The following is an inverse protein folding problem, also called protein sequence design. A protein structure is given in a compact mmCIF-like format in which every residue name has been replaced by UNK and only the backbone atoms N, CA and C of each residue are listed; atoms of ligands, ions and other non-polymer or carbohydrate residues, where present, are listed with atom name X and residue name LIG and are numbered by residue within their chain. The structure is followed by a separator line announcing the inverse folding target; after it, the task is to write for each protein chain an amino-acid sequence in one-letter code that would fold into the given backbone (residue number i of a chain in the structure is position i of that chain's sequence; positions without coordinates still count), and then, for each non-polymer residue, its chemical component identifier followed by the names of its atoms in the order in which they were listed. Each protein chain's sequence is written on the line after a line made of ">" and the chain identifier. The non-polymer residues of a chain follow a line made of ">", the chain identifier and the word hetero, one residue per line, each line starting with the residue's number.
data_IF_479244602642
#
_entry.id   IF_479244602642
#
_cell.length_a   1.000
_cell.length_b   1.000
_cell.length_c   1.000
_cell.angle_alpha   90.00
_cell.angle_beta   90.00
_cell.angle_gamma   90.00
#
_symmetry.space_group_name_H-M   'P 1'
#
loop_
_entity.id
_entity.type
_entity.pdbx_description
1 polymer ?
#
# COMPACT_ATOMS: atom_id res chain seq x y z
N UNK A 1 -13.35 16.66 1.08
CA UNK A 1 -12.52 14.93 1.59
C UNK A 1 -12.37 14.32 -0.06
N UNK A 2 -13.47 14.47 -1.34
CA UNK A 2 -13.06 14.35 -2.99
C UNK A 2 -11.88 14.52 -3.58
N UNK A 3 -11.50 16.03 -3.09
CA UNK A 3 -10.22 16.49 -3.98
C UNK A 3 -9.08 15.83 -3.63
N UNK A 4 -8.96 15.56 -1.94
CA UNK A 4 -7.62 14.85 -1.65
C UNK A 4 -7.39 13.33 -2.19
N UNK A 5 -9.24 12.46 -2.27
CA UNK A 5 -8.91 10.98 -2.44
C UNK A 5 -8.85 11.28 -4.52
N UNK A 6 -9.27 12.18 -4.58
CA UNK A 6 -9.17 12.31 -6.03
C UNK A 6 -7.74 12.65 -6.63
N UNK A 7 -6.86 13.18 -6.00
CA UNK A 7 -5.75 13.44 -6.14
C UNK A 7 -4.97 12.19 -5.68
N UNK A 8 -4.87 11.93 -4.53
CA UNK A 8 -4.50 10.53 -4.40
C UNK A 8 -4.83 9.48 -5.17
N UNK A 9 -5.56 9.00 -5.94
CA UNK A 9 -5.97 8.07 -6.94
C UNK A 9 -5.09 8.60 -7.93
N UNK A 10 -5.31 9.63 -8.78
CA UNK A 10 -4.72 9.84 -10.02
C UNK A 10 -2.85 9.74 -9.89
N UNK A 11 -2.67 10.01 -8.46
CA UNK A 11 -1.04 10.24 -8.33
C UNK A 11 -0.55 8.75 -8.25
N UNK A 12 -1.54 7.73 -7.31
CA UNK A 12 -1.51 6.36 -7.07
C UNK A 12 -1.36 5.42 -8.60
N UNK A 13 -2.60 5.28 -9.62
CA UNK A 13 -2.50 4.99 -10.71
C UNK A 13 -1.27 5.90 -12.00
N UNK A 14 -0.97 7.02 -11.58
CA UNK A 14 0.20 8.01 -12.45
C UNK A 14 1.81 6.50 -12.03
N UNK A 15 1.66 6.66 -10.69
CA UNK A 15 3.10 5.71 -9.91
C UNK A 15 3.23 4.25 -10.48
N UNK A 16 1.75 3.72 -10.75
CA UNK A 16 1.57 2.52 -10.67
C UNK A 16 1.85 2.44 -12.40
N UNK A 17 1.40 3.50 -13.33
CA UNK A 17 2.23 3.89 -14.90
C UNK A 17 3.89 3.72 -14.59
N UNK A 18 3.89 4.39 -14.29
CA UNK A 18 5.68 4.79 -13.67
C UNK A 18 6.46 3.46 -13.67
N UNK A 19 6.06 2.89 -12.40
CA UNK A 19 6.12 1.65 -12.18
C UNK A 19 6.09 0.27 -13.29
N UNK A 20 5.07 0.34 -14.31
CA UNK A 20 5.28 -0.39 -15.23
C UNK A 20 6.55 -0.11 -16.31
N UNK A 21 6.25 1.17 -16.53
CA UNK A 21 7.99 1.19 -17.29
C UNK A 21 9.00 0.46 -16.65
N UNK A 22 9.25 1.04 -15.41
CA UNK A 22 10.58 -0.01 -14.93
C UNK A 22 10.63 -1.23 -14.73
N UNK A 23 9.12 -2.04 -14.52
CA UNK A 23 9.49 -3.34 -14.80
C UNK A 23 9.81 -3.70 -16.01
N UNK A 24 9.31 -3.34 -17.29
CA UNK A 24 9.38 -3.07 -18.67
C UNK A 24 11.07 -3.41 -19.16
N UNK A 25 11.92 -2.19 -18.53
CA UNK A 25 13.00 -1.98 -18.79
C UNK A 25 14.14 -2.93 -17.80
N UNK A 26 13.35 -3.67 -17.28
CA UNK A 26 14.38 -4.68 -16.31
C UNK A 26 13.44 -6.37 -16.64
N UNK A 27 13.25 -6.25 -17.52
CA UNK A 27 12.08 -7.67 -17.78
C UNK A 27 12.96 -8.78 -18.26
N UNK A 28 14.23 -8.37 -18.44
CA UNK A 28 14.96 -9.80 -19.03
C UNK A 28 15.79 -10.22 -17.67
N UNK A 29 15.52 -9.09 -16.46
CA UNK A 29 16.90 -9.69 -15.47
C UNK A 29 15.51 -10.28 -14.37
N UNK A 30 14.41 -9.52 -14.12
CA UNK A 30 13.18 -9.65 -13.38
C UNK A 30 12.47 -10.91 -13.39
N UNK A 31 12.13 -11.18 -14.45
CA UNK A 31 10.66 -12.48 -15.07
C UNK A 31 11.72 -13.30 -15.24
N UNK A 32 12.70 -13.84 -14.86
CA UNK A 32 13.25 -15.36 -15.11
C UNK A 32 13.41 -15.52 -13.43
N UNK A 33 13.70 -14.24 -12.92
CA UNK A 33 13.53 -14.97 -10.70
C UNK A 33 12.27 -14.78 -10.23
N UNK A 34 12.00 -15.44 -9.77
CA UNK A 34 10.58 -15.93 -8.95
C UNK A 34 10.45 -14.51 -7.68
N UNK A 35 11.70 -14.24 -7.34
CA UNK A 35 11.88 -13.28 -6.02
C UNK A 35 11.41 -12.14 -6.52
N UNK A 36 12.21 -11.41 -7.87
CA UNK A 36 12.16 -9.97 -8.15
C UNK A 36 10.73 -10.00 -8.99
N UNK A 37 10.13 -11.22 -9.21
CA UNK A 37 8.86 -10.91 -9.88
C UNK A 37 8.12 -10.60 -8.45
N UNK A 38 7.66 -11.37 -7.04
CA UNK A 38 7.06 -10.80 -5.74
C UNK A 38 7.36 -9.22 -5.49
N UNK A 39 8.62 -9.39 -5.59
CA UNK A 39 8.83 -7.40 -5.32
C UNK A 39 8.44 -6.50 -6.19
N UNK A 40 8.60 -6.80 -7.38
CA UNK A 40 7.31 -6.04 -8.03
C UNK A 40 6.47 -6.24 -8.23
N UNK A 41 5.93 -6.81 -7.89
CA UNK A 41 3.96 -7.45 -7.79
C UNK A 41 3.37 -6.46 -6.40
N UNK A 42 4.48 -6.79 -5.22
CA UNK A 42 4.36 -5.82 -3.91
C UNK A 42 4.50 -4.20 -4.42
N UNK A 43 5.47 -3.49 -5.40
CA UNK A 43 6.06 -2.41 -5.06
C UNK A 43 4.40 -1.96 -6.12
N UNK A 44 3.86 -2.67 -7.08
CA UNK A 44 2.82 -2.39 -7.63
C UNK A 44 1.35 -2.37 -6.81
N UNK A 45 1.24 -3.44 -5.60
CA UNK A 45 0.05 -3.50 -4.69
C UNK A 45 0.33 -2.48 -3.95
N UNK A 46 1.24 -2.11 -3.42
CA UNK A 46 1.75 -0.72 -2.39
C UNK A 46 0.89 1.09 -3.39
N UNK A 47 0.79 0.68 -4.74
CA UNK A 47 0.59 1.77 -5.11
C UNK A 47 -1.20 1.16 -5.45
N UNK A 48 -1.42 0.40 -5.88
CA UNK A 48 -2.83 0.24 -6.45
C UNK A 48 -3.96 -0.04 -5.49
N UNK A 49 -3.63 -0.76 -4.25
CA UNK A 49 -3.72 -0.39 -2.86
C UNK A 49 -5.18 0.67 -2.65
N UNK A 50 -3.95 1.84 -2.42
CA UNK A 50 -4.47 3.30 -2.16
C UNK A 50 -4.99 3.47 -3.14
N UNK A 51 -4.68 3.06 -4.42
CA UNK A 51 -6.05 4.06 -5.29
C UNK A 51 -7.08 3.34 -5.38
N UNK A 52 -7.41 1.96 -5.42
CA UNK A 52 -8.96 1.39 -4.93
C UNK A 52 -8.86 1.80 -4.02
N UNK A 53 -8.57 1.99 -2.63
CA UNK A 53 -9.17 2.66 -1.45
C UNK A 53 -9.89 4.10 -1.92
N UNK A 54 -9.33 4.91 -2.50
CA UNK A 54 -9.35 6.67 -2.91
C UNK A 54 -10.58 6.33 -3.93
N UNK A 55 -10.57 5.65 -4.66
CA UNK A 55 -12.01 5.63 -5.81
C UNK A 55 -13.00 5.01 -5.11
N UNK A 56 -13.08 3.78 -4.04
CA UNK A 56 -13.67 3.26 -3.40
C UNK A 56 -14.42 4.26 -2.03
N UNK A 57 -13.78 5.93 -1.91
CA UNK A 57 -13.56 6.41 -0.88
C UNK A 57 -15.30 7.57 -1.93
N UNK A 58 -15.00 7.62 -2.81
CA UNK A 58 -15.65 8.74 -3.72
C UNK A 58 -17.00 7.90 -4.06
N UNK A 59 -17.33 6.38 -4.08
CA UNK A 59 -18.57 6.12 -4.04
C UNK A 59 -19.36 6.37 -3.06
N UNK A 60 -18.73 6.51 -1.80
CA UNK A 60 -19.35 6.37 -0.51
C UNK A 60 -20.97 6.60 -0.32
N UNK A 61 -21.05 8.17 -1.01
CA UNK A 61 -22.45 8.70 -1.15
C UNK A 61 -23.44 8.60 0.23
N UNK A 62 -24.67 8.80 0.70
CA UNK A 62 -25.18 8.93 1.78
C UNK A 62 -25.11 7.62 2.76
N UNK A 63 -24.77 6.28 2.19
CA UNK A 63 -24.85 5.44 3.07
C UNK A 63 -23.27 4.93 2.81
N UNK A 64 -22.78 5.15 3.85
CA UNK A 64 -21.00 5.10 4.08
C UNK A 64 -20.82 3.02 4.33
N UNK A 65 -21.58 2.60 4.20
CA UNK A 65 -21.48 0.83 3.96
C UNK A 65 -20.24 0.72 2.57
N UNK A 66 -20.49 1.33 1.60
CA UNK A 66 -20.16 1.17 0.13
C UNK A 66 -17.94 1.29 0.52
N UNK A 67 -17.77 2.44 1.04
CA UNK A 67 -16.34 3.30 1.05
C UNK A 67 -15.98 1.72 2.90
N UNK A 68 -16.73 1.58 3.12
CA UNK A 68 -15.98 0.21 4.48
C UNK A 68 -15.78 -0.56 3.40
N UNK A 69 -16.43 -1.24 2.97
CA UNK A 69 -16.52 -2.72 2.16
C UNK A 69 -15.48 -2.28 1.22
N UNK A 70 -15.11 -1.45 0.80
CA UNK A 70 -13.47 -1.14 -0.13
C UNK A 70 -12.72 -1.05 0.55
N UNK A 71 -12.47 -0.53 1.99
CA UNK A 71 -11.33 -0.13 2.74
C UNK A 71 -10.94 -1.51 3.36
N UNK A 72 -12.44 -2.45 3.69
CA UNK A 72 -11.55 -3.60 4.37
C UNK A 72 -11.48 -4.89 3.12
N UNK A 73 -11.91 -4.71 2.23
CA UNK A 73 -11.37 -5.65 1.38
C UNK A 73 -9.96 -5.05 1.33
N UNK A 74 -9.40 -3.52 0.86
CA UNK A 74 -8.29 -3.31 0.29
C UNK A 74 -7.25 -3.74 1.42
N UNK A 75 -7.96 -2.93 2.50
CA UNK A 75 -6.72 -3.32 3.95
C UNK A 75 -6.56 -4.85 4.30
N UNK A 76 -7.22 -6.00 4.27
CA UNK A 76 -6.76 -7.24 4.04
C UNK A 76 -5.75 -7.53 2.89
N UNK A 77 -6.04 -7.15 1.82
CA UNK A 77 -5.51 -7.79 0.45
C UNK A 77 -3.89 -7.18 0.83
N UNK A 78 -4.19 -5.73 1.22
CA UNK A 78 -2.68 -5.28 2.15
C UNK A 78 -1.90 -6.11 3.17
N UNK A 79 -2.74 -6.14 3.64
CA UNK A 79 -2.07 -7.41 4.76
C UNK A 79 -1.70 -8.91 4.00
N UNK A 80 -2.39 -9.29 3.84
CA UNK A 80 -1.97 -10.67 2.55
C UNK A 80 -0.86 -10.17 1.38
N UNK A 81 -0.82 -9.57 1.15
CA UNK A 81 0.36 -9.30 0.14
C UNK A 81 1.58 -9.23 1.31
N UNK A 82 1.57 -8.20 2.25
CA UNK A 82 2.66 -7.55 3.18
C UNK A 82 3.07 -9.50 3.54
N UNK A 83 2.38 -9.75 3.93
CA UNK A 83 2.64 -11.38 4.75
C UNK A 83 3.52 -12.05 3.58
N UNK A 84 2.67 -12.53 2.69
CA UNK A 84 3.29 -13.30 1.53
C UNK A 84 4.70 -12.45 0.62
N UNK A 85 5.42 -11.90 1.02
CA UNK A 85 6.40 -11.14 0.99
C UNK A 85 6.97 -11.08 1.69
N UNK A 86 6.94 -11.19 2.91
CA UNK A 86 8.00 -11.53 4.46
C UNK A 86 8.24 -12.80 4.66
N UNK A 87 7.52 -13.70 3.90
CA UNK A 87 7.44 -15.05 3.70
C UNK A 87 8.45 -15.38 2.64
N UNK A 88 8.59 -14.82 1.66
CA UNK A 88 9.01 -14.91 0.15
C UNK A 88 10.79 -14.70 0.48
N UNK A 89 10.88 -13.48 1.11
CA UNK A 89 12.12 -12.79 1.16
C UNK A 89 12.86 -12.64 2.20
N UNK A 90 12.43 -13.43 3.19
CA UNK A 90 13.11 -13.57 4.64
C UNK A 90 14.30 -13.43 4.94
N UNK A 91 14.89 -14.46 4.10
CA UNK A 91 16.26 -14.65 4.05
C UNK A 91 17.23 -13.94 2.92
N UNK A 92 16.79 -12.62 2.20
CA UNK A 92 17.24 -12.08 1.27
C UNK A 92 17.40 -10.53 1.30
N UNK A 93 16.63 -9.95 2.42
CA UNK A 93 16.29 -8.43 2.77
C UNK A 93 17.25 -8.19 3.57
N UNK A 94 18.04 -7.49 3.99
CA UNK A 94 18.54 -7.10 5.55
C UNK A 94 18.56 -5.75 5.35
N UNK A 95 18.12 -4.93 6.35
CA UNK A 95 17.76 -3.52 6.27
C UNK A 95 17.16 -2.81 7.37
N UNK A 96 16.96 -1.73 8.22
CA UNK A 96 16.06 -1.39 9.11
C UNK A 96 14.52 -0.82 8.51
N UNK A 97 14.45 -0.38 7.33
CA UNK A 97 13.33 -0.18 6.16
C UNK A 97 12.86 -1.31 6.08
N UNK A 98 13.42 -2.37 5.59
CA UNK A 98 12.52 -3.72 5.23
C UNK A 98 12.25 -4.17 6.24
N UNK A 99 12.64 -4.33 7.15
CA UNK A 99 11.90 -4.75 8.76
C UNK A 99 11.06 -4.05 9.82
N UNK A 100 11.50 -2.76 9.98
CA UNK A 100 9.96 -2.11 10.44
C UNK A 100 9.41 -1.28 9.36
N UNK A 101 9.81 -1.28 7.99
CA UNK A 101 8.57 -1.00 7.19
C UNK A 101 7.24 -1.93 6.89
N UNK A 102 7.75 -3.12 6.56
CA UNK A 102 6.64 -3.83 6.26
C UNK A 102 5.46 -4.17 7.42
N UNK A 103 6.30 -4.29 9.08
CA UNK A 103 5.69 -4.44 10.26
C UNK A 103 4.63 -2.91 9.93
N UNK A 104 5.08 -1.91 9.68
CA UNK A 104 4.24 -0.40 10.03
C UNK A 104 3.23 -0.84 8.86
N UNK A 105 3.59 -1.47 7.77
CA UNK A 105 2.73 -1.36 6.63
C UNK A 105 1.48 -2.20 7.41
N UNK A 106 1.51 -3.53 7.52
CA UNK A 106 0.77 -4.46 8.38
C UNK A 106 0.21 -3.67 9.21
N UNK A 107 0.75 -2.70 10.06
CA UNK A 107 -0.06 -1.66 11.42
C UNK A 107 -1.35 -0.76 10.69
N UNK A 108 -0.62 -0.47 9.59
CA UNK A 108 -1.35 0.56 8.97
C UNK A 108 -2.94 -0.29 8.11
N UNK A 109 -2.32 -0.72 7.26
CA UNK A 109 -3.57 -1.73 6.88
C UNK A 109 -4.37 -2.49 7.81
N UNK A 110 -3.58 -2.97 9.44
CA UNK A 110 -4.64 -3.04 10.35
C UNK A 110 -5.26 -1.66 10.93
N UNK A 111 -5.08 -1.01 10.98
CA UNK A 111 -5.77 0.33 11.54
C UNK A 111 -6.46 0.47 10.25
N UNK A 112 -6.49 0.68 9.28
CA UNK A 112 -7.17 0.89 8.17
C UNK A 112 -8.30 -0.14 7.88
N UNK A 113 -8.24 -1.12 8.66
CA UNK A 113 -9.37 -1.96 8.60
C UNK A 113 -10.26 -2.12 9.81
N UNK A 114 -9.48 -1.59 10.76
CA UNK A 114 -10.28 -1.43 12.28
C UNK A 114 -11.21 -0.27 12.37
N UNK A 115 -10.40 0.67 11.26
CA UNK A 115 -11.48 2.21 11.46
C UNK A 115 -12.46 1.86 10.22
N UNK A 116 -12.46 1.02 9.62
CA UNK A 116 -13.93 0.94 8.58
C UNK A 116 -14.87 0.06 9.29
N UNK A 117 -13.89 -1.29 10.17
CA UNK A 117 -15.16 -2.07 10.69
C UNK A 117 -15.72 -1.35 11.96
N UNK A 118 -15.48 -0.25 12.13
CA UNK A 118 -15.81 0.25 13.42
C UNK A 118 -15.33 1.67 13.27
N UNK A 119 -15.94 2.17 12.57
CA UNK A 119 -15.72 4.09 12.42
C UNK A 119 -16.20 4.71 14.09
N UNK A 120 -16.52 4.31 14.55
CA UNK A 120 -16.77 5.14 16.27
C UNK A 120 -15.27 5.17 16.74
N UNK A 121 -14.61 3.89 16.45
CA UNK A 121 -13.07 4.07 17.28
C UNK A 121 -12.20 5.70 17.44
N UNK A 122 -12.18 6.26 15.80
CA UNK A 122 -12.23 7.57 15.84
C UNK A 122 -12.34 8.78 16.38
N UNK A 123 -13.35 8.13 17.02
CA UNK A 123 -13.50 9.80 18.17
C UNK A 123 -12.69 9.50 19.79
N UNK A 124 -12.07 8.37 20.02
CA UNK A 124 -11.13 8.40 20.84
C UNK A 124 -9.51 9.25 20.52
N UNK A 125 -9.51 9.64 19.39
CA UNK A 125 -8.73 10.81 19.01
C UNK A 125 -9.29 11.74 18.71
N UNK A 126 -10.59 12.26 19.17
CA UNK A 126 -10.95 13.76 19.28
C UNK A 126 -12.29 13.66 18.38
N UNK A 127 -13.21 14.82 18.79
CA UNK A 127 -14.68 14.88 17.83
C UNK A 127 -14.86 15.27 16.78
N UNK A 128 -13.66 15.65 16.12
CA UNK A 128 -13.17 16.57 15.03
C UNK A 128 -13.13 15.66 13.69
N UNK A 129 -12.43 14.63 14.26
CA UNK A 129 -11.97 13.97 13.12
C UNK A 129 -13.19 13.26 11.90
N UNK A 130 -13.19 13.17 11.19
CA UNK A 130 -14.21 12.42 10.58
C UNK A 130 -13.51 10.76 10.51
N UNK A 131 -13.87 9.94 10.51
CA UNK A 131 -13.56 8.69 10.19
C UNK A 131 -12.41 8.42 8.45
N UNK A 132 -13.20 8.93 7.74
CA UNK A 132 -12.50 8.93 5.96
C UNK A 132 -11.40 10.04 6.25
N UNK A 133 -10.98 10.88 6.72
CA UNK A 133 -9.99 11.75 7.39
C UNK A 133 -8.96 10.86 8.02
N UNK A 134 -9.38 10.16 9.17
CA UNK A 134 -8.29 9.29 9.58
C UNK A 134 -7.65 8.25 8.42
N UNK A 135 -8.68 7.75 8.06
CA UNK A 135 -8.54 6.64 6.69
C UNK A 135 -7.75 7.50 5.03
N UNK A 136 -7.42 8.77 5.23
CA UNK A 136 -7.05 9.64 4.66
C UNK A 136 -5.50 9.28 4.76
N UNK A 137 -5.20 9.86 6.37
CA UNK A 137 -3.65 10.08 6.62
C UNK A 137 -3.08 8.46 6.81
N UNK A 138 -3.70 7.58 6.92
CA UNK A 138 -3.17 6.44 6.68
C UNK A 138 -3.03 5.41 5.27
N UNK A 139 -3.82 6.00 4.39
CA UNK A 139 -3.19 5.63 2.85
C UNK A 139 -2.10 6.94 2.32
N UNK A 140 -2.12 7.68 3.04
CA UNK A 140 -0.97 9.11 2.24
C UNK A 140 0.23 8.51 3.33
N UNK A 141 0.14 7.42 4.09
CA UNK A 141 1.69 7.54 5.01
C UNK A 141 1.58 5.83 4.12
N UNK A 142 0.65 4.81 3.55
CA UNK A 142 0.74 4.24 2.89
C UNK A 142 1.79 4.03 1.68
N UNK A 143 1.26 5.15 0.52
CA UNK A 143 1.49 5.69 -0.47
C UNK A 143 2.98 6.30 -0.42
N UNK A 144 3.60 7.05 0.82
CA UNK A 144 4.44 7.54 1.15
C UNK A 144 5.78 5.96 0.94
N UNK A 145 5.07 5.12 1.93
CA UNK A 145 6.30 3.56 2.16
C UNK A 145 6.23 2.91 1.14
N UNK A 146 5.00 2.82 0.37
CA UNK A 146 5.16 1.94 -1.21
C UNK A 146 6.22 2.84 -1.99
N UNK A 147 6.43 4.55 -1.92
CA UNK A 147 7.11 5.25 -3.19
C UNK A 147 9.14 4.90 -2.20
N UNK A 148 8.94 5.24 -1.17
CA UNK A 148 10.42 4.28 -0.69
C UNK A 148 10.25 2.88 -0.78
N UNK A 149 9.81 1.72 -0.84
CA UNK A 149 9.74 0.65 -0.78
C UNK A 149 10.52 0.78 -2.18
N UNK A 150 10.01 1.52 -3.34
CA UNK A 150 9.92 1.43 -4.80
C UNK A 150 11.18 1.57 -5.56
N UNK A 151 11.50 3.03 -3.98
CA UNK A 151 13.01 3.41 -4.42
C UNK A 151 14.00 2.18 -3.91
N UNK A 152 14.12 1.87 -2.77
CA UNK A 152 15.00 0.91 -2.42
C UNK A 152 14.77 -0.39 -3.13
N UNK A 153 14.25 -0.82 -3.94
CA UNK A 153 14.00 -2.19 -5.26
C UNK A 153 14.64 -1.95 -5.83
N UNK A 154 14.55 -0.65 -6.65
CA UNK A 154 15.33 -0.04 -7.65
C UNK A 154 16.79 0.07 -8.00
N UNK A 155 17.26 0.60 -6.56
CA UNK A 155 18.63 1.29 -6.26
C UNK A 155 19.28 0.00 -5.46
N UNK A 156 19.15 -1.01 -4.72
CA UNK A 156 19.60 -2.06 -3.87
C UNK A 156 20.09 -3.10 -5.47
N UNK A 157 21.82 -3.24 -5.23
CA UNK A 157 21.80 -4.14 -6.22
C UNK A 157 21.46 -5.38 -6.04
N UNK A 158 20.99 -6.69 -6.62
CA UNK A 158 21.31 -7.57 -6.06
C UNK A 158 22.45 -8.33 -5.56
N UNK A 159 22.70 -8.44 -4.10
CA UNK A 159 23.83 -8.81 -3.50
C UNK A 159 24.30 -10.01 -4.23
N UNK A 160 25.90 -9.78 -5.09
CA UNK A 160 25.44 -11.39 -5.04
C UNK A 160 26.45 -12.07 -4.45
N UNK A 161 25.51 -13.28 -4.58
CA UNK A 161 25.34 -14.49 -4.37
C UNK A 161 27.08 -14.94 -3.61
N UNK A 162 27.58 -14.65 -1.99
CA UNK A 162 29.27 -15.14 -1.85
C UNK A 162 28.78 -16.43 -1.05
#
# INVERSE_FOLDING_TARGET
>A
MDAFYETVTSFCFTLMGLWWAVVQLRREEWVPDPTYRRMAYNVHLSFFVPAIMGLGSMLGGDSGLLWRGVFVAAGLLGIVSTFSIISAVKDTLHGWLFQGGYWAAIALYSLVVLIALNPGIVRLFGTGVSPLQAEGLLVAILVALGVTIAWEFTISPPRASR
#
